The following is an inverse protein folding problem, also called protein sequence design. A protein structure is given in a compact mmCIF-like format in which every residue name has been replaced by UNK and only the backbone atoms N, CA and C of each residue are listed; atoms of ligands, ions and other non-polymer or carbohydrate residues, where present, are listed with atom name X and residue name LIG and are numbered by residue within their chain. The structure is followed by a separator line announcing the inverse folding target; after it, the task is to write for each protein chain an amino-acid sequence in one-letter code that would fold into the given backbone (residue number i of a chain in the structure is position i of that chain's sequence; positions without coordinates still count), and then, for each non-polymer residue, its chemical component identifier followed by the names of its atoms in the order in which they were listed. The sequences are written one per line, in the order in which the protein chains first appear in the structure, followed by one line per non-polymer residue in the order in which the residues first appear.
data_IF_466660752501
#
_entry.id   IF_466660752501
#
_cell.length_a   1.000
_cell.length_b   1.000
_cell.length_c   1.000
_cell.angle_alpha   90.00
_cell.angle_beta   90.00
_cell.angle_gamma   90.00
#
_symmetry.space_group_name_H-M   'P 1'
#
loop_
_entity.id
_entity.type
_entity.pdbx_description
1 polymer ?
#
# COMPACT_ATOMS: atom_id res chain seq x y z
N UNK A 1 -11.64 -8.08 22.65
CA UNK A 1 -12.54 -7.32 21.38
C UNK A 1 -11.19 -7.72 20.60
N UNK A 2 -11.79 -8.39 19.29
CA UNK A 2 -11.07 -8.63 18.14
C UNK A 2 -10.31 -7.48 17.19
N UNK A 3 -9.47 -7.53 17.68
CA UNK A 3 -8.53 -5.90 17.13
C UNK A 3 -8.41 -6.45 15.33
N UNK A 4 -9.37 -5.74 14.68
CA UNK A 4 -9.46 -5.34 12.98
C UNK A 4 -7.86 -4.63 12.96
N UNK A 5 -7.66 -5.63 11.34
CA UNK A 5 -6.67 -5.35 10.70
C UNK A 5 -4.99 -6.24 11.67
N UNK A 6 -5.55 -7.37 12.56
CA UNK A 6 -4.60 -8.44 12.67
C UNK A 6 -4.71 -9.70 11.64
N UNK A 7 -3.70 -9.97 11.51
CA UNK A 7 -2.79 -11.34 11.12
C UNK A 7 -3.35 -12.86 11.56
N UNK A 8 -4.08 -12.83 13.02
CA UNK A 8 -4.05 -13.51 13.62
C UNK A 8 -5.25 -14.42 13.17
N UNK A 9 -5.12 -16.34 13.43
CA UNK A 9 -6.31 -16.91 12.92
C UNK A 9 -7.50 -16.65 13.99
N UNK A 10 -8.48 -16.88 12.67
CA UNK A 10 -9.58 -16.41 13.00
C UNK A 10 -10.40 -14.91 12.93
N UNK A 11 -9.64 -13.92 12.20
CA UNK A 11 -9.76 -12.79 11.65
C UNK A 11 -9.89 -13.15 10.19
N UNK A 12 -11.02 -11.67 10.24
CA UNK A 12 -11.07 -11.42 8.51
C UNK A 12 -9.96 -12.14 7.47
N UNK A 13 -10.33 -12.71 6.53
CA UNK A 13 -8.58 -12.91 5.53
C UNK A 13 -8.50 -11.47 4.74
N UNK A 14 -7.81 -10.52 5.23
CA UNK A 14 -7.98 -9.24 4.82
C UNK A 14 -6.32 -9.13 4.72
N UNK A 15 -5.71 -8.70 4.29
CA UNK A 15 -4.14 -8.27 3.95
C UNK A 15 -3.71 -7.01 2.33
N UNK A 16 -2.90 -6.82 2.70
CA UNK A 16 -1.95 -6.13 1.35
C UNK A 16 -0.40 -6.24 1.53
N UNK A 17 0.21 -7.23 0.39
CA UNK A 17 1.35 -7.22 -0.24
C UNK A 17 1.78 -6.57 -0.99
N UNK A 18 2.73 -5.74 -0.61
CA UNK A 18 3.55 -4.67 -0.71
C UNK A 18 5.08 -5.25 -1.07
N UNK A 19 4.97 -4.07 -2.27
CA UNK A 19 6.63 -4.05 -2.75
C UNK A 19 7.21 -3.30 -2.12
N UNK A 20 9.26 -2.99 -1.95
CA UNK A 20 9.26 -1.66 -1.49
C UNK A 20 10.29 -1.61 -2.25
N UNK A 21 9.94 -0.71 -3.30
CA UNK A 21 10.77 -0.23 -4.41
C UNK A 21 11.55 1.30 -3.93
N UNK A 22 13.24 1.33 -5.13
CA UNK A 22 14.26 1.91 -4.61
C UNK A 22 13.54 3.41 -6.16
N UNK A 23 14.10 4.39 -5.24
CA UNK A 23 13.94 5.51 -6.75
C UNK A 23 14.34 6.77 -5.97
N UNK A 24 13.65 7.65 -6.36
CA UNK A 24 13.41 9.49 -6.46
C UNK A 24 12.47 9.40 -5.88
N UNK A 25 11.41 9.71 -5.15
CA UNK A 25 10.33 10.18 -4.78
C UNK A 25 9.82 11.31 -3.74
N UNK A 26 8.89 12.24 -5.21
CA UNK A 26 8.81 13.71 -4.02
C UNK A 26 7.23 13.52 -3.84
N UNK A 27 7.02 14.02 -2.17
CA UNK A 27 5.43 13.57 -1.66
C UNK A 27 5.79 15.30 -1.36
N UNK A 28 3.86 15.94 -1.71
CA UNK A 28 3.58 16.89 -0.98
C UNK A 28 2.29 17.05 -0.37
N UNK A 29 2.52 17.56 1.03
CA UNK A 29 1.49 17.02 1.89
C UNK A 29 0.59 18.49 2.09
N UNK A 30 -0.96 18.16 2.60
CA UNK A 30 -1.49 19.18 2.40
C UNK A 30 -0.96 20.96 2.98
N UNK A 31 0.17 20.75 3.37
CA UNK A 31 0.44 22.63 3.47
C UNK A 31 1.47 22.61 2.37
N UNK A 32 1.60 21.83 1.69
CA UNK A 32 2.52 22.07 0.19
C UNK A 32 4.13 21.99 0.37
N UNK A 33 4.69 21.50 1.86
CA UNK A 33 5.70 21.00 2.01
C UNK A 33 5.84 19.47 1.33
N UNK A 34 7.35 19.71 0.87
CA UNK A 34 7.78 18.43 0.30
C UNK A 34 8.30 17.89 0.56
N UNK A 35 8.45 16.52 0.50
CA UNK A 35 9.43 15.15 1.45
C UNK A 35 9.70 14.84 -0.15
N UNK A 36 11.42 14.24 -0.27
CA UNK A 36 12.09 13.36 -0.80
C UNK A 36 12.08 12.42 -0.14
N UNK A 37 11.99 11.29 -1.13
CA UNK A 37 12.16 9.65 -0.62
C UNK A 37 13.14 8.77 -1.30
N UNK A 38 13.84 7.77 -0.81
CA UNK A 38 14.81 7.15 -1.74
C UNK A 38 13.91 5.62 -1.77
N UNK A 39 13.01 5.57 -1.01
CA UNK A 39 12.48 4.60 -1.21
C UNK A 39 10.54 4.29 -0.97
N UNK A 40 9.93 4.03 -1.66
CA UNK A 40 8.19 3.74 -1.45
C UNK A 40 7.71 2.22 -1.16
N UNK A 41 6.75 2.26 -0.64
CA UNK A 41 5.62 1.52 -0.74
C UNK A 41 5.09 1.44 -1.98
N UNK A 42 4.93 -0.27 -2.65
CA UNK A 42 3.98 -0.33 -3.58
C UNK A 42 3.17 -1.69 -3.23
N UNK A 43 1.62 -1.42 -3.62
CA UNK A 43 0.85 -2.22 -3.22
C UNK A 43 0.83 -3.50 -4.46
N UNK A 44 1.30 -4.71 -4.45
CA UNK A 44 1.40 -5.30 -5.36
C UNK A 44 -0.09 -6.52 -5.49
N UNK A 45 -0.54 -6.70 -4.26
CA UNK A 45 -1.77 -7.47 -4.11
C UNK A 45 -2.86 -6.85 -2.81
N UNK A 46 -4.39 -6.70 -3.31
CA UNK A 46 -5.02 -6.58 -2.53
C UNK A 46 -5.51 -7.98 -2.42
N UNK A 47 -6.27 -8.37 -0.94
CA UNK A 47 -6.91 -9.60 -0.48
C UNK A 47 -8.00 -9.14 0.90
N UNK A 48 -8.98 -9.38 0.53
CA UNK A 48 -10.35 -9.05 0.90
C UNK A 48 -10.97 -10.32 0.94
N UNK A 49 -11.17 -10.87 2.35
CA UNK A 49 -12.09 -12.30 2.40
C UNK A 49 -10.93 -13.10 2.22
N UNK A 50 -9.83 -13.41 2.21
CA UNK A 50 -8.83 -14.23 1.81
C UNK A 50 -8.98 -14.76 0.00
N UNK A 51 -9.70 -13.68 -1.13
CA UNK A 51 -9.22 -13.93 -1.92
C UNK A 51 -8.99 -12.47 -2.73
N UNK A 52 -8.10 -12.38 -3.89
CA UNK A 52 -7.33 -11.72 -4.50
C UNK A 52 -8.22 -10.17 -4.75
N UNK A 53 -8.20 -9.15 -4.76
CA UNK A 53 -8.93 -8.17 -5.45
C UNK A 53 -8.24 -7.99 -6.59
N UNK A 54 -8.93 -7.40 -8.07
CA UNK A 54 -8.79 -6.68 -8.90
C UNK A 54 -7.88 -5.28 -8.91
N UNK A 55 -6.76 -5.84 -8.44
CA UNK A 55 -6.02 -3.99 -8.69
C UNK A 55 -5.65 -3.70 -9.77
N UNK A 56 -6.62 -2.36 -9.78
CA UNK A 56 -5.84 -1.55 -11.35
C UNK A 56 -4.68 -1.13 -11.37
N UNK A 57 -3.95 -1.38 -12.66
CA UNK A 57 -2.28 -1.18 -13.02
C UNK A 57 -2.53 0.57 -12.24
N UNK A 58 -1.23 0.93 -11.44
CA UNK A 58 -1.00 2.10 -10.79
C UNK A 58 -0.67 2.66 -11.85
N UNK A 59 -1.13 4.08 -11.74
CA UNK A 59 -1.11 5.08 -12.80
C UNK A 59 0.40 5.26 -13.16
N UNK A 60 0.84 5.88 -14.13
CA UNK A 60 1.93 5.97 -14.50
C UNK A 60 2.08 7.14 -13.64
N UNK A 61 3.36 7.32 -12.60
CA UNK A 61 4.01 8.70 -12.01
C UNK A 61 3.99 10.05 -13.35
N UNK A 62 3.10 10.96 -12.80
CA UNK A 62 3.28 11.98 -13.38
C UNK A 62 4.67 12.39 -13.20
N UNK A 63 5.52 12.56 -14.74
CA UNK A 63 6.30 12.97 -14.29
C UNK A 63 6.78 14.44 -14.56
#
# INVERSE_FOLDING_TARGET
SAELGSLAPGMAGDAVVLDLEEGQFTYTDGAGNAVRASRRFRARHVIRGGARVATPAPAADHV
#
